data_IF_441308516438
#
_entry.id   IF_441308516438
#
_cell.length_a   1.000
_cell.length_b   1.000
_cell.length_c   1.000
_cell.angle_alpha   90.00
_cell.angle_beta   90.00
_cell.angle_gamma   90.00
#
_symmetry.space_group_name_H-M   'P 1'
#
loop_
_entity.id
_entity.type
_entity.pdbx_description
1 polymer ?
#
# COMPACT_ATOMS: atom_id res chain seq x y z
CA UNK A 1 51.00 4.07 -32.86
CA UNK A 2 48.25 6.71 -32.91
CA UNK A 3 44.74 5.47 -31.97
CA UNK A 4 41.19 6.47 -32.72
CA UNK A 5 40.78 8.82 -29.75
CA UNK A 6 37.46 10.30 -30.69
CA UNK A 7 34.04 9.47 -31.98
CA UNK A 8 31.31 11.65 -33.36
CA UNK A 9 27.80 11.35 -31.96
CA UNK A 10 25.44 9.77 -34.50
CA UNK A 11 22.01 8.11 -34.26
CA UNK A 12 22.11 4.41 -33.09
CA UNK A 13 19.07 2.32 -34.01
CA UNK A 14 18.37 0.06 -30.98
CA UNK A 15 14.97 -0.91 -32.11
CA UNK A 16 13.66 -4.53 -31.31
CA UNK A 17 10.46 -6.58 -31.17
CA UNK A 18 8.80 -7.45 -27.83
CA UNK A 19 6.58 -10.64 -27.36
CA UNK A 20 5.04 -10.14 -23.92
CA UNK A 21 2.67 -11.83 -21.40
CA UNK A 22 1.76 -11.20 -17.76
CA UNK A 23 -0.82 -11.56 -14.98
CA UNK A 24 -3.37 -8.87 -13.99
CA UNK A 25 -1.98 -6.71 -11.07
CA UNK A 26 1.70 -7.50 -11.38
CA UNK A 27 4.31 -4.96 -12.58
CA UNK A 28 6.49 -6.53 -15.33
CA UNK A 29 9.55 -5.24 -17.25
CA UNK A 30 8.85 -5.29 -20.95
CA UNK A 31 12.01 -3.53 -22.26
CA UNK A 32 15.34 -2.33 -21.01
CA UNK A 33 18.09 -0.35 -22.80
CA UNK A 34 21.42 0.25 -21.21
CA UNK A 35 22.43 4.05 -21.75
CA UNK A 36 25.85 5.78 -21.65
CA UNK A 37 26.61 9.16 -20.09
CA UNK A 38 25.80 11.92 -22.57
CA UNK A 39 23.52 10.02 -24.88
CA UNK A 40 20.13 11.25 -25.94
CA UNK A 41 17.30 8.61 -25.86
CA UNK A 42 13.99 8.49 -27.62
CA UNK A 43 11.43 5.67 -28.12
CA UNK A 44 8.21 4.93 -29.89
CA UNK A 45 6.58 1.71 -28.63
CA UNK A 46 3.70 0.78 -30.82
CA UNK A 47 1.90 -2.59 -30.46
CA UNK A 48 -1.27 -4.41 -29.52
CA UNK A 49 -2.49 -5.34 -26.11
CA UNK A 50 -4.61 -8.60 -25.91
CA UNK A 51 -6.29 -10.26 -22.86
CA UNK A 52 -6.63 -14.22 -22.84
CA UNK A 53 -9.86 -15.20 -24.47
CA UNK A 54 -12.68 -14.55 -22.05
CA UNK A 55 -15.51 -16.91 -21.18
CA UNK A 56 -18.39 -14.68 -22.23
CA UNK A 57 -18.67 -11.29 -24.13
CA UNK A 58 -16.87 -8.07 -23.12
CA UNK A 59 -18.41 -6.39 -20.07
CA UNK A 60 -15.68 -4.05 -18.73
CA UNK A 61 -12.50 -2.49 -20.23
CA UNK A 62 -9.30 -3.02 -18.36
CA UNK A 63 -6.92 -0.07 -17.90
CA UNK A 64 -3.23 -0.25 -19.01
CA UNK A 65 -0.29 1.75 -17.69
CA UNK A 66 3.10 1.78 -19.43
CA UNK A 67 6.00 3.40 -17.69
CA UNK A 68 9.58 4.39 -18.62
CA UNK A 69 12.01 5.10 -15.82
CA UNK A 70 15.71 6.00 -15.77
CA UNK A 71 17.91 4.51 -13.13
CA UNK A 72 21.48 5.74 -12.96
CA UNK A 73 23.98 2.95 -12.04
CA UNK A 74 25.42 5.12 -9.22
CA UNK A 75 21.99 4.84 -7.74
CA UNK A 76 22.53 1.06 -7.74
CA UNK A 77 26.19 0.49 -7.00
CA UNK A 78 26.80 3.67 -5.03
CA UNK A 79 30.32 4.25 -4.00
CA UNK A 80 31.42 1.14 -5.92
CA UNK A 81 30.27 2.54 -9.19
CA UNK A 82 32.03 5.92 -8.56
CA UNK A 83 35.24 4.11 -7.91
CA UNK A 84 34.80 1.86 -10.97
CA UNK A 85 34.51 4.98 -13.24
CA UNK A 86 37.51 6.59 -11.64
CA UNK A 87 39.60 3.38 -11.68
CA UNK A 88 38.73 3.10 -15.32
CA UNK A 89 40.16 0.14 -17.30
CA UNK A 90 41.39 -1.84 -14.37
CA UNK A 91 38.31 -1.18 -12.24
CA UNK A 92 37.14 -4.47 -10.44
CA UNK A 93 34.22 -5.85 -12.43
CA UNK A 94 30.71 -5.06 -11.12
CA UNK A 95 28.74 -7.47 -8.82
CA UNK A 96 26.20 -9.88 -10.28
CA UNK A 97 23.01 -10.94 -8.31
CA UNK A 98 21.63 -14.63 -8.30
CA UNK A 99 18.62 -16.14 -9.88
CA UNK A 100 16.77 -19.53 -9.42
CA UNK A 101 17.50 -22.16 -11.97
CA UNK A 102 14.53 -21.78 -14.26
CA UNK A 103 13.99 -20.24 -17.64
CA UNK A 104 11.27 -17.87 -16.36
CA UNK A 105 12.67 -17.00 -12.99
CA UNK A 106 14.06 -13.50 -14.15
CA UNK A 107 11.11 -12.79 -16.33
CA UNK A 108 9.98 -10.03 -13.99
CA UNK A 109 13.08 -8.15 -15.36
CA UNK A 110 12.04 -8.86 -18.85
CA UNK A 111 14.86 -11.29 -19.56
CA UNK A 112 15.60 -15.02 -20.11
CA UNK A 113 17.60 -16.49 -17.31
CA UNK A 114 21.16 -17.12 -18.36
CA UNK A 115 22.36 -20.82 -17.71
CA UNK A 116 24.97 -19.51 -15.27
CA UNK A 117 22.23 -18.26 -12.95
CA UNK A 118 23.20 -14.59 -12.61
CA UNK A 119 22.39 -11.16 -13.90
CA UNK A 120 23.85 -7.67 -13.46
CA UNK A 121 22.80 -6.43 -10.07
CA UNK A 122 21.69 -3.06 -11.60
CA UNK A 123 18.97 -4.88 -13.50
CA UNK A 124 17.48 -6.41 -10.31
CA UNK A 125 18.06 -3.39 -8.02
CA UNK A 126 16.67 -0.81 -10.44
CA UNK A 127 13.39 -2.81 -10.42
CA UNK A 128 13.20 -2.83 -6.63
CA UNK A 129 13.79 1.02 -6.59
CA UNK A 130 11.10 1.59 -9.07
CA UNK A 131 8.69 -0.62 -7.05
CA UNK A 132 9.45 0.79 -3.65
CA UNK A 133 9.19 4.50 -4.80
CA UNK A 134 6.08 4.46 -6.91
CA UNK A 135 4.13 1.17 -6.53
CA UNK A 136 3.92 -0.21 -2.98
CA UNK A 137 1.51 1.73 -0.68
CA UNK A 138 3.63 4.45 1.00
CA UNK A 139 3.11 2.80 4.41
CA UNK A 140 4.21 -0.80 3.39
CA UNK A 141 7.80 -1.71 4.00
CA UNK A 142 10.29 -1.58 1.12
CA UNK A 143 11.15 -4.77 -0.84
CA UNK A 144 14.58 -5.51 0.30
CA UNK A 145 15.70 -8.90 -1.21
CA UNK A 146 19.32 -9.37 -1.95
CA UNK A 147 18.95 -11.64 -4.93
CA UNK A 148 16.23 -12.52 -7.22
CA UNK A 149 16.52 -16.19 -5.89
CA UNK A 150 14.77 -15.11 -2.76
CA UNK A 151 11.51 -14.57 -4.64
CA UNK A 152 8.42 -16.90 -5.04
CA UNK A 153 7.78 -18.24 -8.51
CA UNK A 154 4.89 -15.86 -9.01
CA UNK A 155 6.96 -12.72 -8.09
CA UNK A 156 9.89 -13.93 -10.20
CA UNK A 157 7.98 -14.89 -13.26
CA UNK A 158 5.13 -12.38 -13.40
CA UNK A 159 6.41 -9.32 -11.45
CA UNK A 160 5.43 -7.89 -8.05
CA UNK A 161 1.86 -7.25 -6.96
CA UNK A 162 0.57 -3.63 -7.33
CA UNK A 163 -2.29 -1.99 -5.47
CA UNK A 164 -5.81 -1.87 -6.58
CA UNK A 165 -7.33 1.44 -8.00
CA UNK A 166 -8.51 3.50 -4.99
CA UNK A 167 -11.62 2.58 -3.07
CA UNK A 168 -13.04 3.16 0.39
CA UNK A 169 -11.71 -0.38 1.23
CA UNK A 170 -8.82 -0.39 -1.22
CA UNK A 171 -7.47 3.04 0.01
CA UNK A 172 -8.02 3.32 3.73
CA UNK A 173 -5.93 5.81 5.83
CA UNK A 174 -2.52 4.48 6.74
CA UNK A 175 -2.60 1.65 9.33
CA UNK A 176 -1.14 3.51 12.19
CA UNK A 177 -3.31 6.63 11.87
CA UNK A 178 -4.00 7.75 15.45
CA UNK A 179 -7.61 8.02 16.51
CA UNK A 180 -6.74 9.94 19.62
CA UNK A 181 -3.95 11.82 21.29
CA UNK A 182 -3.33 12.25 24.94
CA UNK A 183 -1.78 15.24 26.63
CA UNK A 184 -0.60 14.31 30.07
CA UNK A 185 -2.33 16.85 32.20
CA UNK A 186 -2.09 17.70 35.87
CA UNK A 187 -4.56 16.15 38.29
CA UNK A 188 -5.46 15.38 41.82
CA UNK A 189 -4.47 17.43 44.79
CA UNK A 190 -7.58 17.05 46.90
CA UNK A 191 -7.64 14.79 49.94
CA UNK A 192 -10.94 14.52 51.80
CA UNK A 193 -11.00 14.22 55.59
CA UNK A 194 -13.97 11.99 56.37
CA UNK A 195 -12.87 11.33 59.96
CA UNK A 196 -15.41 10.88 62.75
CA UNK A 197 -15.89 9.46 66.25
CA UNK A 198 -17.57 6.14 67.08
CA UNK A 199 -19.21 4.88 70.28
CA UNK A 200 -18.70 1.07 70.45
CA UNK A 201 -19.63 -1.68 72.93
CA UNK A 202 -21.82 -4.80 73.27
CA UNK A 203 -21.32 -6.30 69.81
CA UNK A 204 -17.79 -5.31 68.86
CA UNK A 205 -17.77 -4.56 65.14
CA UNK A 206 -14.31 -4.29 63.57
CA UNK A 207 -14.41 -2.63 60.16
CA UNK A 208 -11.72 -1.40 57.78
CA UNK A 209 -13.52 1.02 55.46
CA UNK A 210 -12.01 0.21 52.07
CA UNK A 211 -11.52 3.65 50.50
CA UNK A 212 -14.90 3.60 48.65
CA UNK A 213 -15.80 1.54 45.58
CA UNK A 214 -17.87 -1.53 46.35
CA UNK A 215 -15.50 -2.56 49.11
CA UNK A 216 -15.90 -6.33 48.89
CA UNK A 217 -15.31 -7.66 52.40
CA UNK A 218 -16.35 -11.30 52.90
CA UNK A 219 -16.31 -13.77 55.81
CA UNK A 220 -13.86 -13.97 58.72
CA UNK A 221 -12.08 -16.51 60.95
CA UNK A 222 -13.29 -18.96 63.61
CA UNK A 223 -15.51 -16.50 65.51
CA UNK A 224 -18.92 -14.86 64.86
CA UNK A 225 -19.06 -13.43 61.25
CA UNK A 226 -19.66 -9.73 60.32
CA UNK A 227 -20.21 -9.35 56.51
CA UNK A 228 -20.28 -5.55 55.83
CA UNK A 229 -22.62 -3.18 53.94
CA UNK A 230 -20.80 -0.14 52.56
CA UNK A 231 -21.59 2.73 50.20
CA UNK A 232 -18.69 3.51 47.88
CA UNK A 233 -18.57 6.94 46.26
CA UNK A 234 -15.87 7.35 43.64
CA UNK A 235 -14.25 10.62 44.56
CA UNK A 236 -16.73 10.53 47.41
CA UNK A 237 -17.31 10.48 51.14
CA UNK A 238 -20.12 8.16 52.23
CA UNK A 239 -21.72 7.07 55.51
CA UNK A 240 -21.34 3.58 56.98
CA UNK A 241 -24.00 1.84 59.06
CA UNK A 242 -22.18 -1.24 60.36
CA UNK A 243 -23.39 -3.72 62.96
CA UNK A 244 -22.55 -6.83 64.95
CA UNK A 245 -23.77 -5.26 68.14
CA UNK A 246 -25.71 -2.22 66.99
CA UNK A 247 -23.82 0.96 66.10
CA UNK A 248 -24.55 4.63 65.48
CA UNK A 249 -22.08 6.07 62.98
CA UNK A 250 -21.76 9.39 61.18
CA UNK A 251 -19.49 8.67 58.23
CA UNK A 252 -17.35 11.81 58.17
CA UNK A 253 -16.22 12.39 54.59
CA UNK A 254 -14.63 15.64 53.41
CA UNK A 255 -14.24 16.41 49.69
CA UNK A 256 -11.95 15.74 46.72
CA UNK A 257 -10.66 18.66 44.64
CA UNK A 258 -10.17 17.59 41.02
CA UNK A 259 -7.83 18.98 38.29
CA UNK A 260 -5.80 21.80 36.78
CA UNK A 261 -4.30 21.95 33.19
CA UNK A 262 -1.85 24.03 31.02
CA UNK A 263 -3.72 26.20 28.50
CA UNK A 264 -0.42 27.05 26.70
CA UNK A 265 0.81 23.38 26.64
CA UNK A 266 -2.43 22.29 25.18
CA UNK A 267 -1.85 24.77 22.31
CA UNK A 268 1.56 23.30 21.74
CA UNK A 269 0.12 19.75 21.94
CA UNK A 270 -1.99 20.59 18.96
CA UNK A 271 1.02 22.00 17.04
CA UNK A 272 2.92 18.75 17.49
CA UNK A 273 0.02 16.43 16.48
CA UNK A 274 -0.33 18.51 13.32
CA UNK A 275 3.15 17.84 12.32
CA UNK A 276 2.48 14.08 13.06
CA UNK A 277 -0.71 14.00 11.20
CA UNK A 278 0.84 15.48 8.07
CA UNK A 279 3.70 12.97 7.95
CA UNK A 280 1.08 10.17 8.41
CA UNK A 281 -1.33 11.17 5.71
CA UNK A 282 0.86 12.90 3.06
CA UNK A 283 4.55 12.95 3.87
CA UNK A 284 5.91 9.42 4.76
CA UNK A 285 8.65 9.96 2.21
CA UNK A 286 11.47 12.43 2.81
CA UNK A 287 10.98 14.06 -0.60
CA UNK A 288 7.41 14.89 0.37
CA UNK A 289 8.35 16.43 3.68
CA UNK A 290 10.56 18.89 1.70
CA UNK A 291 8.03 19.85 -0.83
CA UNK A 292 5.88 20.66 2.07
CA UNK A 293 8.46 23.32 3.04
CA UNK A 294 8.24 24.59 -0.49
CA UNK A 295 11.70 23.31 -1.31
CA UNK A 296 12.64 20.74 -3.98
CA UNK A 297 14.76 17.61 -3.87
CA UNK A 298 16.63 16.07 -6.80
CA UNK A 299 16.15 12.34 -7.69
CA UNK A 300 19.71 12.07 -6.57
CA UNK A 301 18.78 13.47 -3.13
CA UNK A 302 16.74 10.31 -2.19
CA UNK A 303 17.96 7.99 -4.94
CA UNK A 304 14.72 7.61 -6.84
CA UNK A 305 14.30 6.32 -10.34
CA UNK A 306 13.24 9.26 -12.56
CA UNK A 307 9.89 8.80 -14.31
CA UNK A 308 10.40 9.88 -17.88
CA UNK A 309 7.13 9.02 -19.43
CA UNK A 310 3.79 7.38 -18.69
CA UNK A 311 0.98 6.28 -20.82
CA UNK A 312 -2.37 5.10 -19.67
CA UNK A 313 -5.16 3.54 -21.66
CA UNK A 314 -8.33 1.38 -21.62
CA UNK A 315 -8.05 -1.83 -23.71
CA UNK A 316 -11.00 -2.99 -25.66
CA UNK A 317 -12.04 -5.30 -28.47
CA UNK A 318 -15.10 -7.09 -29.84
CA UNK A 319 -17.33 -10.18 -29.18
CA UNK A 320 -17.20 -13.28 -31.38
CA UNK A 321 -20.62 -14.75 -32.05
CA UNK A 322 -20.73 -18.66 -31.83
CA UNK A 323 -22.78 -20.16 -34.62
CA UNK A 324 -22.99 -24.05 -34.15
CA UNK A 325 -26.01 -25.92 -32.86
CA UNK A 326 -25.01 -25.70 -29.31
CA UNK A 327 -23.22 -22.33 -29.12
CA UNK A 328 -25.61 -20.07 -31.09
CA UNK A 329 -26.59 -17.41 -28.44
CA UNK A 330 -23.13 -17.55 -26.97
CA UNK A 331 -20.21 -15.01 -27.28
CA UNK A 332 -16.54 -14.67 -26.59
CA UNK A 333 -15.09 -11.13 -25.96
CA UNK A 334 -11.90 -10.49 -27.98
CA UNK A 335 -9.78 -7.65 -26.55
CA UNK A 336 -7.36 -6.24 -29.14
CA UNK A 337 -6.07 -2.80 -28.22
CA UNK A 338 -3.62 -0.87 -30.41
CA UNK A 339 -1.55 1.39 -28.17
CA UNK A 340 1.43 3.73 -28.43
CA UNK A 341 3.94 4.57 -25.76
CA UNK A 342 6.20 7.60 -26.74
CA UNK A 343 9.10 8.76 -24.77
CA UNK A 344 10.27 12.24 -26.04
CA UNK A 345 14.06 12.67 -26.37
CA UNK A 346 15.90 12.35 -23.10
CA UNK A 347 19.41 13.45 -22.23
CA UNK A 348 21.17 10.72 -20.17
CA UNK A 349 23.32 12.57 -17.63
CA UNK A 350 25.14 9.44 -16.34
CA UNK A 351 25.44 5.68 -17.44
CA UNK A 352 22.28 3.72 -16.44
CA UNK A 353 19.36 1.59 -17.66
CA UNK A 354 16.16 2.83 -19.11
CA UNK A 355 13.37 0.45 -17.75
CA UNK A 356 9.98 0.23 -19.45
CA UNK A 357 7.22 -1.69 -17.51
CA UNK A 358 3.57 -2.52 -18.05
CA UNK A 359 0.73 -3.02 -15.51
CA UNK A 360 -2.75 -4.26 -16.56
CA UNK A 361 -5.62 -3.77 -14.08
CA UNK A 362 -9.39 -3.85 -13.75
CA UNK A 363 -11.41 -1.38 -11.53
CA UNK A 364 -11.90 -3.20 -8.15
CA UNK A 365 -15.53 -4.26 -8.57
CA UNK A 366 -16.44 -6.82 -5.85
CA UNK A 367 -19.58 -8.89 -6.29
CA UNK A 368 -20.52 -8.36 -2.59
CA UNK A 369 -19.60 -4.74 -1.57
CA UNK A 370 -22.51 -3.04 0.27
CA UNK A 371 -23.04 0.80 0.75
CA UNK A 372 -21.71 1.63 4.20
CA UNK A 373 -25.00 3.21 5.40
CA UNK A 374 -26.91 0.14 4.16
CA UNK A 375 -24.73 -2.35 6.02
CA UNK A 376 -23.77 -0.89 9.43
CA UNK A 377 -26.84 -1.08 11.68
CA UNK A 378 -29.11 1.56 13.06
CA UNK A 379 -28.18 5.04 11.68
CA UNK A 380 -27.16 7.72 14.11
CA UNK A 381 -27.43 11.54 13.48
CA UNK A 382 -23.68 11.57 12.84
CA UNK A 383 -23.98 8.97 10.12
CA UNK A 384 -27.02 10.08 8.22
CA UNK A 385 -27.36 13.95 8.51
CA UNK A 386 -24.29 15.20 6.55
CA UNK A 387 -23.62 17.80 9.27
CA UNK A 388 -20.52 19.68 8.20
CA UNK A 389 -19.48 20.73 11.68
CA UNK A 390 -19.38 16.99 12.72
CA UNK A 391 -17.52 15.62 9.71
CA UNK A 392 -15.12 18.61 9.75
CA UNK A 393 -14.17 17.93 13.32
CA UNK A 394 -13.97 14.27 14.66
CA UNK A 395 -11.26 11.57 14.44
CA UNK A 396 -10.85 9.02 11.64
CA UNK A 397 -13.55 6.25 11.97
CA UNK A 398 -12.39 2.65 12.39
CA UNK A 399 -14.53 0.29 10.35
CA UNK A 400 -14.45 -3.47 9.52
CA UNK A 401 -14.54 -5.38 6.27
CA UNK A 402 -18.00 -6.48 7.40
CA UNK A 403 -19.47 -2.94 7.25
CA UNK A 404 -18.93 -2.87 3.52
CA UNK A 405 -19.01 -6.58 2.42
CA UNK A 406 -21.41 -9.55 2.55
CA UNK A 407 -18.88 -11.98 3.89
CA UNK A 408 -16.64 -9.39 5.42
CA UNK A 409 -14.47 -10.37 8.29
CA UNK A 410 -15.59 -8.23 11.22
CA UNK A 411 -12.19 -8.78 12.68
CA UNK A 412 -10.49 -6.98 9.72
CA UNK A 413 -10.54 -3.22 10.56
CA UNK A 414 -9.66 -0.05 8.59
CA UNK A 415 -9.66 3.75 9.24
CA UNK A 416 -11.86 5.83 7.06
CA UNK A 417 -12.46 9.63 7.03
CA UNK A 418 -15.76 10.59 8.74
CA UNK A 419 -18.33 11.28 6.07
CA UNK A 420 -16.37 9.21 3.43
CA UNK A 421 -19.56 7.30 2.68
CA UNK A 422 -20.98 10.65 1.31
CA UNK A 423 -17.92 11.26 -0.87
CA UNK A 424 -17.99 7.76 -2.47
CA UNK A 425 -20.27 5.30 -4.17
CA UNK A 426 -19.48 1.57 -4.76
CA UNK A 427 -20.45 -0.09 -7.99
CA UNK A 428 -23.48 -2.43 -7.77
CA UNK A 429 -23.32 -6.05 -9.08
CA UNK A 430 -26.78 -7.71 -8.83
CA UNK A 431 -26.55 -11.03 -6.83
CA UNK A 432 -27.46 -12.87 -10.04
CA UNK A 433 -23.83 -12.38 -11.14
CA UNK A 434 -22.17 -13.67 -7.93
CA UNK A 435 -20.33 -16.83 -9.14
CA UNK A 436 -20.99 -16.39 -12.83
CA UNK A 437 -17.71 -17.06 -14.66
CA UNK A 438 -16.51 -14.65 -17.37
CA UNK A 439 -16.78 -11.33 -15.45
CA UNK A 440 -13.61 -9.94 -13.99
CA UNK A 441 -15.29 -9.36 -10.57
CA UNK A 442 -13.63 -10.06 -7.26
CA UNK A 443 -15.92 -12.99 -5.93
CA UNK A 444 -15.23 -13.01 -2.19
CA UNK A 445 -13.99 -10.03 -0.16
CA UNK A 446 -10.27 -9.98 0.23
CA UNK A 447 -9.33 -11.69 3.46
CA UNK A 448 -6.14 -10.77 5.25
CA UNK A 449 -4.15 -7.93 6.67
CA UNK A 450 -4.53 -4.45 5.16
CA UNK A 451 -1.55 -5.13 2.89
CA UNK A 452 -2.94 -8.39 1.54
CA UNK A 453 -6.20 -6.64 0.78
CA UNK A 454 -4.71 -3.67 -1.16
CA UNK A 455 -2.22 -5.76 -3.25
CA UNK A 456 -3.87 -7.23 -6.26
CA UNK A 457 -4.20 -11.10 -6.42
CA UNK A 458 -4.11 -12.30 -10.02
CA UNK A 459 -5.97 -15.50 -9.18
CA UNK A 460 -9.01 -13.36 -8.39
CA UNK A 461 -9.30 -13.21 -12.19
CA UNK A 462 -8.72 -16.87 -13.16
CA UNK A 463 -12.39 -17.69 -13.73
CA UNK A 464 -12.62 -14.84 -16.18
CA UNK A 465 -10.59 -16.27 -18.97
CA UNK A 466 -10.21 -19.32 -21.19
CA UNK A 467 -7.16 -21.21 -19.90
CA UNK A 468 -4.12 -20.49 -22.06
CA UNK A 469 -0.39 -20.78 -21.95
CA UNK A 470 0.04 -16.91 -22.27
CA UNK A 471 -1.28 -16.10 -18.83
CA UNK A 472 -3.91 -13.35 -18.49
CA UNK A 473 -2.67 -10.69 -21.07
CA UNK A 474 -0.16 -10.84 -23.99
CA UNK A 475 1.26 -7.98 -26.18
CA UNK A 476 3.23 -7.87 -29.41
CA UNK A 477 5.10 -4.50 -29.62
CA UNK A 478 7.70 -2.78 -31.77
CA UNK A 479 10.06 -0.75 -29.66
CA UNK A 480 11.39 1.96 -32.06
CA UNK A 481 14.32 3.27 -30.16
CA UNK A 482 16.98 5.77 -31.27
CA UNK A 483 19.92 6.62 -29.20
CA UNK A 484 22.23 9.60 -30.20
CA UNK A 485 25.38 8.12 -28.81
CA UNK A 486 29.03 8.78 -29.41
CA UNK A 487 31.01 5.53 -29.84
CA UNK A 488 33.10 4.76 -32.95
CA UNK A 489 31.71 3.07 -35.93
CA UNK A 490 31.55 -0.83 -36.13
CA UNK A 491 34.55 -0.62 -38.35
CA UNK A 492 36.65 1.95 -36.67
CA UNK A 493 36.15 -0.85 -34.22
CA UNK A 494 37.26 -3.79 -36.39
CA UNK A 495 40.10 -2.00 -38.25
CA UNK A 496 43.50 -1.97 -36.46
CA UNK A 497 44.42 1.18 -38.45
#
# INVERSE_FOLDING_TARGET
>A
SNIQTGAERMPHDLSHLGFLAGQIGRLITISTTPVIAGDSFEMDAVGALRLSPLRRGLAIDSTVDIFTFYVPHRHVYGEQWIKFMKDGVNATPLPTVNTTGYIDHAAFLGTINPDTNKIPKHLFQGYLNIYNNYFKAPWMPDRTEANPNELNQDDARYGFRCCHLKNIWTAPLPPETELSRQMTTSTGMAPVTTKFRDVPNLSGTPLIFRDNKGRTIKTGQLGIGPVDAGFLVAQNTAQAANGERAIPSNLWADLSNATSIDIMGLQAAYANLHTDQERDYFMQRYRDVISSFGGKTSYDADNRPLLVMRSNLWASGYDVDGTDQTSLGQFSGRVQQTYKHSVPRFFVPEHGTMFTLALVRFPPTATKEIQYLNAKGALTYTDIAGDPVLYGNLPPREISMKDVFRSGDSSKKFKIAEGQWYRYAPSYVSPAYHLLEGFPFIQEPPSGDLQERVLIRHHDYDQCFQSVQLLQWNSQVKFNVTVYRNLPTTRDSIMTS
#
